data_IF_907231928587
#
_entry.id   IF_907231928587
#
_cell.length_a   1.000
_cell.length_b   1.000
_cell.length_c   1.000
_cell.angle_alpha   90.00
_cell.angle_beta   90.00
_cell.angle_gamma   90.00
#
_symmetry.space_group_name_H-M   'P 1'
#
loop_
_entity.id
_entity.type
_entity.pdbx_description
1 polymer ?
#
# COMPACT_ATOMS: atom_id res chain seq x y z
N UNK A 1 76.83 15.17 19.06
CA UNK A 1 75.13 13.83 18.53
C UNK A 1 74.57 13.76 19.25
N UNK A 2 73.71 13.56 18.14
CA UNK A 2 71.90 13.01 18.52
C UNK A 2 70.89 13.78 19.40
N UNK A 3 69.30 14.47 18.74
CA UNK A 3 68.99 14.12 18.05
C UNK A 3 67.49 14.69 18.25
N UNK A 4 66.78 15.32 17.57
CA UNK A 4 65.21 15.57 17.28
C UNK A 4 64.54 14.99 18.52
N UNK A 5 63.26 15.95 18.52
CA UNK A 5 61.98 15.75 17.89
C UNK A 5 61.25 17.02 18.35
N UNK A 6 60.49 17.50 17.27
CA UNK A 6 59.30 18.49 17.14
C UNK A 6 57.80 17.92 18.21
N UNK A 7 57.33 18.64 18.84
CA UNK A 7 55.93 18.58 19.54
C UNK A 7 54.72 19.49 19.03
N UNK A 8 54.43 19.52 17.91
CA UNK A 8 53.38 20.38 17.24
C UNK A 8 51.38 19.71 17.95
N UNK A 9 51.28 20.76 18.94
CA UNK A 9 50.42 19.98 19.59
C UNK A 9 48.92 20.35 18.59
N UNK A 10 48.84 20.28 17.88
CA UNK A 10 47.42 20.47 16.58
C UNK A 10 46.02 19.77 17.52
N UNK A 11 45.68 20.57 18.34
CA UNK A 11 44.21 20.18 18.98
C UNK A 11 43.38 20.36 18.27
N UNK A 12 42.53 19.02 17.70
CA UNK A 12 41.60 18.81 17.19
C UNK A 12 40.61 19.23 17.35
N UNK A 13 40.04 20.56 16.62
CA UNK A 13 38.24 20.73 16.75
C UNK A 13 37.39 20.02 15.50
N UNK A 14 37.10 18.79 16.02
CA UNK A 14 35.98 18.99 14.95
C UNK A 14 34.63 18.38 15.74
N UNK A 15 33.87 19.26 15.59
CA UNK A 15 32.47 19.32 15.82
C UNK A 15 32.20 18.44 14.95
N UNK A 16 31.80 17.25 14.62
CA UNK A 16 31.07 16.72 13.75
C UNK A 16 29.32 16.94 13.91
N UNK A 17 28.94 18.25 13.09
CA UNK A 17 27.46 18.67 13.39
C UNK A 17 27.03 17.43 12.26
N UNK A 18 26.69 16.41 12.28
CA UNK A 18 26.12 15.26 11.31
C UNK A 18 24.79 16.13 10.73
N UNK A 19 24.96 16.75 9.47
CA UNK A 19 24.35 17.20 8.48
C UNK A 19 24.19 15.50 7.93
N UNK A 20 22.54 14.94 7.55
CA UNK A 20 22.17 14.02 7.27
C UNK A 20 22.65 13.88 5.78
N UNK A 21 23.71 14.03 5.33
CA UNK A 21 24.61 13.38 4.52
C UNK A 21 24.29 11.93 3.80
N UNK A 22 23.33 11.82 2.77
CA UNK A 22 23.13 10.21 2.27
C UNK A 22 23.95 9.31 2.36
N UNK A 23 23.61 8.52 2.86
CA UNK A 23 24.74 7.12 2.88
C UNK A 23 25.97 7.14 1.37
N UNK A 24 27.23 7.37 1.80
CA UNK A 24 28.22 7.28 0.89
C UNK A 24 28.04 5.69 0.22
N UNK A 25 27.86 5.64 -1.24
CA UNK A 25 27.76 4.05 -1.61
C UNK A 25 28.74 3.33 -1.68
N UNK A 26 29.89 3.53 -1.56
CA UNK A 26 31.21 2.75 -0.55
C UNK A 26 31.25 2.93 0.67
N UNK A 27 30.19 3.23 1.90
CA UNK A 27 29.90 2.49 3.10
C UNK A 27 28.83 1.85 3.05
N UNK A 28 27.56 1.83 1.55
CA UNK A 28 26.89 0.91 1.65
C UNK A 28 27.26 -0.57 1.02
N UNK A 29 28.44 -0.38 0.35
CA UNK A 29 28.74 -1.77 -0.45
C UNK A 29 29.52 -2.74 0.75
N UNK A 30 30.55 -1.90 1.92
CA UNK A 30 31.42 -2.52 2.89
C UNK A 30 30.58 -3.12 3.78
N UNK A 31 29.36 -2.19 4.19
CA UNK A 31 28.31 -3.10 4.80
C UNK A 31 27.58 -4.42 4.39
N UNK A 32 27.62 -3.94 3.22
CA UNK A 32 27.09 -5.77 2.96
C UNK A 32 28.13 -6.55 2.65
N UNK A 33 28.76 -6.50 2.57
CA UNK A 33 30.17 -7.51 2.49
C UNK A 33 30.51 -7.98 4.05
N UNK A 34 30.25 -6.86 4.90
CA UNK A 34 30.01 -6.97 6.33
C UNK A 34 29.16 -8.07 7.08
N UNK A 35 28.19 -7.80 6.37
CA UNK A 35 26.94 -8.86 6.20
C UNK A 35 27.05 -10.20 5.98
N UNK A 36 27.94 -10.16 4.64
CA UNK A 36 28.26 -11.36 3.82
C UNK A 36 28.84 -12.32 5.01
N UNK A 37 29.81 -12.05 5.50
CA UNK A 37 30.68 -12.62 6.35
C UNK A 37 29.94 -12.86 7.95
N UNK A 38 29.74 -11.95 8.54
CA UNK A 38 28.81 -11.88 9.84
C UNK A 38 27.51 -13.40 9.41
N UNK A 39 26.81 -13.10 8.70
CA UNK A 39 25.38 -14.33 8.49
C UNK A 39 25.88 -15.58 7.26
N UNK A 40 26.62 -15.62 7.04
CA UNK A 40 27.22 -16.54 6.08
C UNK A 40 25.80 -16.37 4.68
N UNK A 41 25.92 -14.96 4.26
CA UNK A 41 24.93 -14.87 3.47
C UNK A 41 25.82 -15.51 1.77
N UNK A 42 24.89 -16.25 0.72
CA UNK A 42 25.03 -16.39 -0.25
C UNK A 42 25.32 -15.33 -1.16
N UNK A 43 25.81 -15.60 -2.28
CA UNK A 43 26.19 -14.69 -3.84
C UNK A 43 24.49 -13.81 -4.07
N UNK A 44 23.12 -14.78 -3.86
CA UNK A 44 22.34 -14.31 -4.37
C UNK A 44 21.38 -13.48 -3.06
N UNK A 45 21.34 -13.75 -2.47
CA UNK A 45 21.04 -13.29 -0.74
C UNK A 45 21.90 -11.67 -0.87
N UNK A 46 23.30 -11.50 -0.76
CA UNK A 46 24.29 -10.41 -1.04
C UNK A 46 23.44 -9.52 -2.31
N UNK A 47 23.04 -9.78 -3.59
CA UNK A 47 22.80 -9.22 -4.44
C UNK A 47 21.54 -8.56 -4.47
N UNK A 48 20.48 -9.26 -3.06
CA UNK A 48 19.32 -9.32 -3.05
C UNK A 48 19.25 -7.96 -1.97
N UNK A 49 19.94 -7.93 -1.17
CA UNK A 49 20.12 -6.65 0.08
C UNK A 49 21.11 -5.85 -0.70
N UNK A 50 21.61 -5.79 -1.57
CA UNK A 50 22.38 -4.54 -2.74
C UNK A 50 21.28 -3.69 -3.34
N UNK A 51 20.99 -4.23 -4.29
CA UNK A 51 19.74 -4.12 -4.94
C UNK A 51 18.47 -3.19 -3.65
N UNK A 52 18.56 -3.63 -2.95
CA UNK A 52 17.45 -3.08 -2.21
C UNK A 52 17.89 -1.95 -1.17
N UNK A 53 19.28 -1.78 -1.22
CA UNK A 53 19.64 -0.46 -0.25
C UNK A 53 19.72 0.36 -1.35
N UNK A 54 20.03 -0.30 -2.74
CA UNK A 54 20.32 1.03 -3.54
C UNK A 54 19.51 1.45 -3.88
N UNK A 55 18.32 0.55 -3.66
CA UNK A 55 16.69 1.29 -4.15
C UNK A 55 16.35 2.34 -3.02
N UNK A 56 16.92 2.09 -1.48
CA UNK A 56 16.53 2.63 -0.65
C UNK A 56 17.41 4.27 -0.29
N UNK A 57 18.07 3.93 -1.04
CA UNK A 57 19.48 5.08 -0.79
C UNK A 57 19.29 5.69 -1.78
N UNK A 58 19.07 5.51 -3.26
CA UNK A 58 18.88 6.09 -4.14
C UNK A 58 18.04 7.08 -4.67
N UNK A 59 17.17 6.97 -3.36
CA UNK A 59 15.38 7.49 -3.85
C UNK A 59 15.59 8.77 -2.86
N UNK A 60 15.82 10.06 -3.32
CA UNK A 60 15.04 11.31 -2.97
C UNK A 60 13.98 11.01 -2.09
N UNK A 61 13.25 12.01 -0.86
CA UNK A 61 12.13 11.96 -0.44
C UNK A 61 11.96 12.48 -1.30
N UNK A 62 11.71 13.29 -2.61
CA UNK A 62 10.88 13.99 -3.89
C UNK A 62 11.12 12.98 -4.45
N UNK A 63 12.01 11.91 -5.33
CA UNK A 63 11.73 11.10 -5.68
C UNK A 63 10.46 9.77 -5.03
N UNK A 64 10.18 9.59 -4.16
CA UNK A 64 9.27 8.81 -3.14
C UNK A 64 8.03 9.67 -3.07
N UNK A 65 7.92 11.11 -3.09
CA UNK A 65 7.03 11.18 -3.51
C UNK A 65 6.09 11.36 -4.55
N UNK A 66 7.01 11.73 -5.79
CA UNK A 66 6.66 11.75 -7.01
C UNK A 66 5.98 9.89 -7.12
N UNK A 67 6.61 9.24 -7.19
CA UNK A 67 6.17 7.35 -7.39
C UNK A 67 4.73 7.27 -6.71
N UNK A 68 5.21 8.37 -5.30
CA UNK A 68 3.60 7.83 -4.87
C UNK A 68 2.58 8.28 -5.49
N UNK A 69 2.69 9.57 -6.08
CA UNK A 69 1.65 10.44 -6.61
C UNK A 69 1.94 9.64 -7.64
N UNK A 70 2.78 9.73 -9.08
CA UNK A 70 2.15 8.69 -9.96
C UNK A 70 1.46 7.19 -9.84
N UNK A 71 1.80 6.57 -8.51
CA UNK A 71 1.10 5.45 -8.22
C UNK A 71 -0.40 5.47 -7.77
N UNK A 72 -0.84 6.94 -7.14
CA UNK A 72 -2.30 6.96 -6.83
C UNK A 72 -2.54 7.10 -8.34
N UNK A 73 -2.02 8.31 -8.87
CA UNK A 73 -2.57 8.64 -10.84
C UNK A 73 -3.21 7.25 -11.24
N UNK A 74 -2.20 6.45 -11.40
CA UNK A 74 -2.07 5.49 -12.22
C UNK A 74 -3.40 4.12 -11.75
N UNK A 75 -3.60 4.44 -10.13
CA UNK A 75 -4.68 3.26 -9.96
C UNK A 75 -5.94 4.35 -9.74
N UNK A 76 -5.91 5.22 -9.84
CA UNK A 76 -7.45 6.45 -10.32
C UNK A 76 -7.08 6.23 -11.71
N UNK A 77 -6.29 6.14 -12.66
CA UNK A 77 -6.84 5.93 -13.66
C UNK A 77 -7.65 4.26 -14.54
N UNK A 78 -6.60 3.83 -13.87
CA UNK A 78 -7.22 2.35 -14.10
C UNK A 78 -8.57 1.88 -13.39
N UNK A 79 -8.97 2.88 -12.41
CA UNK A 79 -10.47 2.61 -11.55
C UNK A 79 -11.41 3.58 -12.83
N UNK A 80 -10.85 4.46 -13.36
CA UNK A 80 -12.12 5.59 -14.05
C UNK A 80 -12.03 4.47 -15.41
N UNK A 81 -11.15 4.10 -16.08
CA UNK A 81 -11.20 3.06 -17.38
C UNK A 81 -12.43 2.08 -16.97
N UNK A 82 -11.90 1.25 -15.88
CA UNK A 82 -13.28 0.17 -15.19
C UNK A 82 -14.52 0.66 -15.42
N UNK A 83 -14.60 1.99 -14.55
CA UNK A 83 -15.93 2.44 -14.74
C UNK A 83 -16.73 3.02 -15.98
N UNK A 84 -15.61 3.44 -16.78
CA UNK A 84 -15.60 3.59 -18.04
C UNK A 84 -17.19 2.89 -18.45
N UNK A 85 -16.12 1.61 -18.81
CA UNK A 85 -15.95 0.36 -19.32
C UNK A 85 -17.68 -0.63 -19.22
N UNK A 86 -17.52 -0.36 -17.70
CA UNK A 86 -18.29 -0.85 -16.98
C UNK A 86 -19.91 -0.39 -16.90
N UNK A 87 -19.93 1.12 -17.06
CA UNK A 87 -20.91 1.91 -16.99
C UNK A 87 -21.70 2.59 -18.33
N UNK A 88 -20.75 2.42 -18.92
CA UNK A 88 -20.93 3.25 -20.73
C UNK A 88 -20.36 4.25 -20.43
N UNK A 89 -19.97 5.08 -19.58
CA UNK A 89 -19.73 6.93 -19.28
C UNK A 89 -19.32 7.34 -20.53
N UNK A 90 -19.91 8.48 -20.57
CA UNK A 90 -18.60 9.06 -21.62
C UNK A 90 -17.79 10.13 -21.26
N UNK A 91 -16.65 10.43 -22.39
CA UNK A 91 -15.34 11.11 -21.73
C UNK A 91 -15.67 12.27 -21.25
N UNK A 92 -16.94 13.04 -21.18
CA UNK A 92 -17.64 13.87 -20.52
C UNK A 92 -17.53 13.67 -19.45
N UNK A 93 -18.16 12.75 -18.87
CA UNK A 93 -18.85 12.29 -17.64
C UNK A 93 -17.77 11.73 -16.97
N UNK A 94 -16.36 11.09 -17.25
CA UNK A 94 -14.96 10.41 -17.10
C UNK A 94 -14.74 11.88 -16.57
N UNK A 95 -14.71 12.97 -17.04
CA UNK A 95 -13.48 14.21 -16.66
C UNK A 95 -14.62 14.76 -15.32
N UNK A 96 -15.25 15.03 -15.66
CA UNK A 96 -16.36 15.08 -14.16
C UNK A 96 -16.38 14.52 -13.37
N UNK A 97 -16.14 13.64 -12.80
CA UNK A 97 -16.37 12.47 -12.31
C UNK A 97 -14.49 12.74 -11.71
N UNK A 98 -13.65 12.65 -12.41
CA UNK A 98 -12.32 12.52 -12.38
C UNK A 98 -12.00 13.93 -11.57
N UNK A 99 -12.58 15.43 -11.73
CA UNK A 99 -12.50 16.62 -11.20
C UNK A 99 -13.10 16.17 -9.89
N UNK A 100 -14.31 15.70 -9.15
CA UNK A 100 -14.86 15.00 -7.97
C UNK A 100 -14.48 14.71 -7.52
N UNK A 101 -13.42 13.52 -7.93
CA UNK A 101 -12.87 12.43 -6.69
C UNK A 101 -11.38 12.71 -6.50
N UNK A 102 -11.25 13.70 -7.37
CA UNK A 102 -10.02 14.95 -6.88
C UNK A 102 -10.01 15.63 -5.89
N UNK A 103 -11.08 16.67 -6.12
CA UNK A 103 -11.46 17.38 -4.84
C UNK A 103 -11.87 16.47 -3.41
N UNK A 104 -12.55 15.14 -3.50
CA UNK A 104 -12.64 14.37 -2.40
C UNK A 104 -11.54 14.03 -2.04
N UNK A 105 -10.84 13.39 -2.60
CA UNK A 105 -9.34 13.22 -2.26
C UNK A 105 -8.33 13.84 -1.51
N UNK A 106 -8.73 15.26 -1.67
CA UNK A 106 -8.47 16.61 -1.16
C UNK A 106 -8.73 16.77 0.00
N UNK A 107 -10.31 16.41 0.16
CA UNK A 107 -11.01 17.10 1.02
C UNK A 107 -10.82 16.43 2.35
N UNK A 108 -10.26 14.65 1.98
CA UNK A 108 -10.20 13.57 3.05
C UNK A 108 -8.52 13.54 3.52
N UNK A 109 -7.57 14.11 2.66
CA UNK A 109 -6.64 14.15 3.17
C UNK A 109 -6.02 15.67 4.01
N UNK A 110 -6.99 16.32 3.87
CA UNK A 110 -7.09 17.89 5.14
C UNK A 110 -7.89 17.21 6.16
N UNK A 111 -9.16 16.40 6.36
CA UNK A 111 -9.55 15.72 7.17
C UNK A 111 -8.80 15.38 7.89
N UNK A 112 -8.17 14.01 7.37
CA UNK A 112 -6.75 13.31 7.86
C UNK A 112 -6.03 13.73 8.64
N UNK A 113 -5.00 15.08 7.69
CA UNK A 113 -4.24 15.55 8.63
C UNK A 113 -4.65 16.44 9.83
N UNK A 114 -6.05 17.50 9.87
CA UNK A 114 -6.55 17.77 10.88
C UNK A 114 -6.60 17.05 12.22
N UNK A 115 -7.52 15.60 12.01
CA UNK A 115 -7.81 14.38 12.81
C UNK A 115 -6.33 14.29 13.40
N UNK A 116 -5.24 13.84 12.68
CA UNK A 116 -3.70 13.51 13.14
C UNK A 116 -3.32 14.70 14.26
N UNK A 117 -3.85 15.93 14.03
CA UNK A 117 -3.16 17.00 14.98
C UNK A 117 -3.97 16.70 16.37
N UNK A 118 -5.28 17.16 16.01
CA UNK A 118 -6.23 16.61 17.05
C UNK A 118 -5.88 15.49 18.13
N UNK A 119 -5.58 14.32 17.13
CA UNK A 119 -4.83 13.01 18.08
C UNK A 119 -3.36 13.70 18.96
N UNK A 120 -2.70 14.22 18.24
CA UNK A 120 -1.34 14.65 18.85
C UNK A 120 -1.36 15.34 20.00
N UNK A 121 -2.13 16.82 20.22
CA UNK A 121 -2.71 16.96 21.55
C UNK A 121 -3.81 16.67 22.30
N UNK A 122 -4.05 15.70 22.20
CA UNK A 122 -4.44 15.20 23.42
C UNK A 122 -3.66 13.83 24.06
N UNK A 123 -3.01 13.05 23.01
CA UNK A 123 -1.86 11.71 23.25
C UNK A 123 -0.75 12.32 24.14
N UNK A 124 -0.29 11.85 24.47
CA UNK A 124 1.21 11.92 25.32
C UNK A 124 2.41 11.49 24.14
N UNK A 125 3.43 11.77 24.16
CA UNK A 125 4.55 11.32 23.21
C UNK A 125 4.63 9.96 23.33
N UNK A 126 4.56 9.33 23.92
CA UNK A 126 4.66 7.94 24.59
C UNK A 126 3.80 7.12 23.80
N UNK A 127 2.67 7.81 24.04
CA UNK A 127 1.06 7.50 23.70
C UNK A 127 0.97 6.90 22.21
N UNK A 128 1.85 8.41 21.24
CA UNK A 128 1.90 8.48 20.00
C UNK A 128 2.24 7.18 19.41
N UNK A 129 3.76 6.84 19.69
CA UNK A 129 4.83 6.17 19.25
C UNK A 129 4.19 4.49 19.56
N UNK A 130 3.53 4.49 19.99
CA UNK A 130 3.09 2.96 20.97
C UNK A 130 1.99 2.96 19.71
N UNK A 131 0.98 4.24 19.54
CA UNK A 131 0.00 4.06 18.25
C UNK A 131 0.56 3.91 17.03
N UNK A 132 1.49 4.52 16.46
CA UNK A 132 2.28 4.13 15.07
C UNK A 132 3.00 2.81 15.67
N UNK A 133 3.48 2.36 16.45
CA UNK A 133 4.24 1.15 16.15
C UNK A 133 3.06 -0.82 15.85
N UNK A 134 1.60 -0.17 16.82
CA UNK A 134 0.99 -1.03 16.60
C UNK A 134 0.19 -0.94 14.98
N UNK A 135 0.38 0.68 14.49
CA UNK A 135 0.13 0.65 13.47
C UNK A 135 0.97 -0.39 12.12
N UNK A 136 2.10 -0.13 12.53
CA UNK A 136 3.00 -0.66 11.67
C UNK A 136 3.34 -2.22 11.80
N UNK A 137 2.91 -2.95 12.93
CA UNK A 137 2.71 -4.25 13.28
C UNK A 137 1.55 -4.77 12.42
N UNK A 138 0.06 -4.21 12.58
CA UNK A 138 -0.56 -4.69 12.10
C UNK A 138 -0.80 -4.28 10.02
N UNK A 139 0.04 -3.37 9.93
CA UNK A 139 0.09 -3.71 8.79
C UNK A 139 1.26 -4.24 7.88
N UNK A 140 2.36 -5.06 8.52
CA UNK A 140 2.98 -6.23 8.47
C UNK A 140 1.90 -7.77 8.36
N UNK A 141 1.36 -7.72 9.25
CA UNK A 141 0.28 -8.72 9.51
C UNK A 141 -0.51 -9.22 8.38
N UNK A 142 -0.68 -8.25 8.03
CA UNK A 142 -1.89 -7.75 6.46
C UNK A 142 -1.20 -8.58 5.23
N UNK A 143 -0.17 -7.65 5.09
CA UNK A 143 0.63 -8.44 3.81
C UNK A 143 1.16 -9.88 3.36
N UNK A 144 0.96 -10.42 4.35
CA UNK A 144 1.83 -12.08 4.47
C UNK A 144 0.62 -13.30 4.43
N UNK A 145 -0.53 -12.58 4.69
CA UNK A 145 -1.48 -13.63 5.14
C UNK A 145 -3.03 -13.85 4.25
N UNK A 146 -2.39 -13.73 2.86
CA UNK A 146 -3.66 -14.00 1.90
C UNK A 146 -3.30 -14.84 1.11
N UNK A 147 -2.93 -16.09 0.89
CA UNK A 147 -2.31 -16.97 -0.03
C UNK A 147 -2.79 -18.30 0.88
N UNK A 148 -4.05 -18.26 1.32
CA UNK A 148 -4.56 -19.42 1.71
C UNK A 148 -5.50 -19.84 0.94
N UNK A 149 -5.47 -20.69 0.73
CA UNK A 149 -6.67 -21.29 -0.85
C UNK A 149 -7.38 -21.78 0.30
N UNK A 150 -8.56 -21.38 1.22
CA UNK A 150 -9.12 -22.24 2.24
C UNK A 150 -10.27 -21.24 2.68
N UNK A 151 -11.93 -21.67 2.24
CA UNK A 151 -12.96 -21.29 2.93
C UNK A 151 -12.85 -20.36 4.31
N UNK A 152 -12.83 -19.56 4.55
CA UNK A 152 -13.13 -18.66 5.41
C UNK A 152 -14.00 -17.03 5.05
N UNK A 153 -15.05 -17.53 4.49
CA UNK A 153 -15.81 -16.56 4.29
C UNK A 153 -17.55 -16.28 3.66
N UNK A 154 -17.65 -17.15 4.43
CA UNK A 154 -19.39 -17.16 5.23
C UNK A 154 -19.74 -17.43 6.72
N UNK A 155 -19.44 -16.40 7.48
CA UNK A 155 -19.90 -16.53 8.53
C UNK A 155 -20.25 -14.86 9.19
N UNK A 156 -20.81 -13.75 8.02
CA UNK A 156 -21.57 -12.56 9.21
C UNK A 156 -22.91 -12.85 7.83
N UNK A 157 -23.71 -12.85 8.33
CA UNK A 157 -25.11 -12.67 8.13
C UNK A 157 -26.25 -13.89 7.43
N UNK A 158 -26.13 -15.15 7.57
CA UNK A 158 -26.97 -15.84 7.06
C UNK A 158 -27.75 -16.42 8.46
N UNK A 159 -28.51 -15.79 9.57
CA UNK A 159 -29.38 -16.03 10.64
C UNK A 159 -30.91 -15.69 9.64
N UNK A 160 -31.19 -16.83 8.60
CA UNK A 160 -32.75 -16.61 8.26
C UNK A 160 -33.16 -17.99 7.53
N UNK A 161 -34.20 -18.47 8.12
CA UNK A 161 -34.77 -19.63 7.37
C UNK A 161 -34.53 -20.75 7.12
N UNK A 162 -34.63 -21.61 8.02
CA UNK A 162 -34.97 -23.19 8.17
C UNK A 162 -36.40 -23.57 6.74
N UNK A 163 -36.15 -22.91 5.48
CA UNK A 163 -37.23 -23.42 4.69
C UNK A 163 -36.90 -24.95 4.27
N UNK A 164 -37.41 -25.91 4.52
CA UNK A 164 -37.75 -26.77 4.28
C UNK A 164 -37.56 -27.43 2.75
N UNK A 165 -37.04 -28.55 2.33
CA UNK A 165 -37.03 -29.44 0.86
C UNK A 165 -38.45 -29.19 0.43
N UNK A 166 -38.92 -28.88 -0.55
CA UNK A 166 -40.01 -29.20 -1.01
C UNK A 166 -39.86 -30.35 -2.45
N UNK A 167 -40.14 -31.43 -1.98
CA UNK A 167 -40.11 -32.51 -2.50
C UNK A 167 -41.33 -32.64 -3.39
N UNK A 168 -41.62 -32.17 -4.41
CA UNK A 168 -43.07 -32.13 -4.61
C UNK A 168 -43.38 -32.24 -6.09
N UNK A 169 -43.03 -33.82 -6.44
CA UNK A 169 -43.19 -34.32 -8.05
C UNK A 169 -44.69 -34.04 -8.56
N UNK A 170 -45.12 -33.55 -9.60
CA UNK A 170 -45.98 -33.11 -10.09
C UNK A 170 -45.69 -33.34 -11.32
N UNK A 171 -45.90 -35.01 -12.52
CA UNK A 171 -46.15 -35.19 -13.58
C UNK A 171 -47.85 -34.64 -13.77
N UNK A 172 -48.09 -34.21 -15.01
CA UNK A 172 -49.26 -34.28 -15.32
C UNK A 172 -49.80 -32.86 -16.45
N UNK A 173 -49.08 -33.60 -17.99
CA UNK A 173 -50.36 -34.11 -19.26
C UNK A 173 -51.34 -33.61 -19.22
N UNK A 174 -51.93 -33.10 -20.49
CA UNK A 174 -53.04 -32.80 -20.95
C UNK A 174 -53.09 -31.04 -20.92
N UNK A 175 -53.69 -30.46 -21.96
CA UNK A 175 -54.46 -31.01 -23.51
C UNK A 175 -54.04 -29.54 -24.02
N UNK A 176 -54.13 -29.78 -25.39
CA UNK A 176 -55.54 -29.57 -26.06
C UNK A 176 -56.27 -28.01 -25.69
N UNK A 177 -56.06 -26.75 -26.63
CA UNK A 177 -56.74 -26.24 -27.29
C UNK A 177 -55.85 -24.81 -28.22
N UNK A 178 -55.75 -24.63 -29.45
CA UNK A 178 -56.39 -24.09 -30.42
C UNK A 178 -55.92 -23.08 -30.60
N UNK A 179 -55.78 -22.04 -31.46
CA UNK A 179 -55.86 -20.93 -32.19
C UNK A 179 -57.50 -21.17 -32.99
N UNK A 180 -58.32 -20.00 -33.04
CA UNK A 180 -57.42 -19.13 -34.20
C UNK A 180 -57.92 -17.23 -34.11
N UNK A 181 -57.28 -16.23 -35.02
CA UNK A 181 -57.72 -15.78 -35.84
C UNK A 181 -58.96 -15.05 -35.24
N UNK A 182 -58.32 -13.42 -35.47
CA UNK A 182 -59.13 -12.56 -35.83
C UNK A 182 -58.47 -10.94 -36.44
N UNK A 183 -58.28 -10.75 -36.83
CA UNK A 183 -58.51 -9.51 -38.22
C UNK A 183 -59.03 -8.22 -37.25
N UNK A 184 -58.21 -7.10 -37.63
CA UNK A 184 -58.19 -5.74 -37.75
C UNK A 184 -59.05 -4.60 -36.49
N UNK A 185 -57.99 -3.92 -36.13
CA UNK A 185 -58.51 -2.11 -36.46
C UNK A 185 -57.57 -1.73 -36.87
#
# INVERSE_FOLDING_TARGET
MKTFITGLGLAGLLAVSTAFAAPDSAAITQRVEQLKAEFNLDDQQTQRLQNMLDTATSQTPEDRQARAQARQERRMEMRMKRMQERLGLTDEQVSQLKALMSDHMAKMKALQEAHQQQMASILTPEQLAKMQDMRTSMQHGMRGGMHGKGRMGMMCGQHGGKGKPMNGDSTGKNDQNAAPDSTQN
#
